data_IF_890085163524
#
_entry.id   IF_890085163524
#
_cell.length_a   1.000
_cell.length_b   1.000
_cell.length_c   1.000
_cell.angle_alpha   90.00
_cell.angle_beta   90.00
_cell.angle_gamma   90.00
#
_symmetry.space_group_name_H-M   'P 1'
#
loop_
_entity.id
_entity.type
_entity.pdbx_description
1 polymer ?
#
# COMPACT_ATOMS: atom_id res chain seq x y z
N UNK A 1 28.64 11.63 11.98
CA UNK A 1 27.95 11.58 10.95
C UNK A 1 26.88 10.10 11.23
N UNK A 2 25.77 9.91 11.64
CA UNK A 2 25.50 8.48 11.11
C UNK A 2 26.32 7.54 10.32
N UNK A 3 25.67 6.60 10.47
CA UNK A 3 25.93 5.50 9.45
C UNK A 3 24.87 5.55 8.41
N UNK A 4 25.58 4.86 7.51
CA UNK A 4 23.80 4.86 6.43
C UNK A 4 24.05 3.63 6.50
N UNK A 5 22.54 3.48 6.68
CA UNK A 5 21.71 2.10 6.57
C UNK A 5 22.25 1.19 5.72
N UNK A 6 22.52 1.74 4.27
CA UNK A 6 23.81 0.45 3.24
C UNK A 6 24.77 0.06 4.01
N UNK A 7 25.33 0.63 5.31
CA UNK A 7 26.53 0.27 5.28
C UNK A 7 26.55 -0.74 6.63
N UNK A 8 24.98 -0.33 7.40
CA UNK A 8 24.80 -1.28 8.34
C UNK A 8 24.01 -3.06 8.16
N UNK A 9 23.71 -2.87 6.60
CA UNK A 9 22.90 -3.74 5.95
C UNK A 9 23.81 -4.75 5.75
N UNK A 10 25.03 -4.28 5.24
CA UNK A 10 26.09 -4.59 4.88
C UNK A 10 27.13 -5.35 5.58
N UNK A 11 26.81 -4.69 6.68
CA UNK A 11 28.36 -5.11 8.16
C UNK A 11 26.99 -6.26 8.82
N UNK A 12 25.86 -5.77 8.92
CA UNK A 12 25.05 -6.99 9.63
C UNK A 12 24.78 -8.28 9.26
N UNK A 13 24.61 -8.02 7.52
CA UNK A 13 24.14 -8.87 6.47
C UNK A 13 22.62 -9.36 6.66
N UNK A 14 21.83 -8.15 6.39
CA UNK A 14 20.42 -8.48 6.82
C UNK A 14 19.99 -7.16 6.84
N UNK A 15 18.80 -7.45 5.74
CA UNK A 15 18.02 -5.94 5.39
C UNK A 15 16.69 -5.93 6.11
N UNK A 16 16.21 -5.34 6.69
CA UNK A 16 15.18 -4.95 7.49
C UNK A 16 14.07 -4.34 6.54
N UNK A 17 12.88 -4.56 6.54
CA UNK A 17 11.74 -4.19 5.72
C UNK A 17 10.66 -4.21 6.21
N UNK A 18 9.92 -3.06 7.04
CA UNK A 18 8.60 -2.78 7.15
C UNK A 18 7.50 -3.37 6.33
N UNK A 19 6.62 -3.96 6.97
CA UNK A 19 5.50 -4.49 6.15
C UNK A 19 4.00 -5.04 7.02
N UNK A 20 3.07 -4.50 6.24
CA UNK A 20 1.71 -4.19 7.23
C UNK A 20 0.80 -5.69 6.88
N UNK A 21 1.20 -6.43 5.25
CA UNK A 21 0.90 -7.35 5.16
C UNK A 21 -0.44 -7.65 5.04
N UNK A 22 -1.15 -6.91 4.98
CA UNK A 22 -2.79 -6.23 4.51
C UNK A 22 -3.08 -5.95 3.31
N UNK A 23 -2.41 -6.10 2.69
CA UNK A 23 -2.48 -4.83 0.85
C UNK A 23 -2.24 -5.92 -0.02
N UNK A 24 -3.25 -6.55 -0.28
CA UNK A 24 -3.34 -7.89 -1.29
C UNK A 24 -3.35 -7.10 -3.09
N UNK A 25 -2.00 -7.38 -4.07
CA UNK A 25 -1.71 -8.52 -3.99
C UNK A 25 -0.15 -8.09 -3.46
N UNK A 26 -0.09 -6.73 -3.10
CA UNK A 26 1.15 -6.30 -2.72
C UNK A 26 1.85 -6.60 -1.53
N UNK A 27 1.18 -6.92 -0.35
CA UNK A 27 1.45 -7.75 0.92
C UNK A 27 0.51 -8.37 1.54
N UNK A 28 0.96 -9.70 1.56
CA UNK A 28 -0.11 -10.69 2.22
C UNK A 28 0.70 -11.78 3.28
N UNK A 29 0.31 -11.47 4.41
CA UNK A 29 0.83 -12.36 5.60
C UNK A 29 -0.37 -13.53 5.49
N UNK A 30 0.39 -14.96 5.23
CA UNK A 30 -0.44 -15.77 5.52
C UNK A 30 -0.51 -16.12 7.22
N UNK A 31 -1.70 -16.47 7.97
CA UNK A 31 -1.91 -16.20 9.35
C UNK A 31 -1.74 -17.86 9.78
N UNK A 32 -1.70 -19.05 9.04
CA UNK A 32 -1.35 -20.28 9.63
C UNK A 32 0.13 -20.11 9.40
N UNK A 33 1.21 -19.64 8.33
CA UNK A 33 2.53 -19.77 8.21
C UNK A 33 3.11 -18.52 8.67
N UNK A 34 2.63 -17.77 8.93
CA UNK A 34 3.03 -16.62 9.41
C UNK A 34 4.39 -15.93 8.34
N UNK A 35 4.32 -16.52 6.85
CA UNK A 35 4.56 -15.84 6.24
C UNK A 35 4.25 -14.74 5.02
N UNK A 36 5.12 -14.42 4.63
CA UNK A 36 4.71 -13.00 4.01
C UNK A 36 4.63 -13.30 2.38
N UNK A 37 3.71 -13.05 1.45
CA UNK A 37 3.97 -13.23 0.29
C UNK A 37 3.55 -12.07 -0.44
N UNK A 38 3.74 -11.86 -1.81
CA UNK A 38 3.11 -10.84 -2.70
C UNK A 38 4.18 -9.75 -3.79
N UNK A 39 3.64 -9.04 -4.31
CA UNK A 39 4.30 -7.86 -5.60
C UNK A 39 5.88 -8.13 -4.36
N UNK A 40 5.34 -6.89 -3.50
CA UNK A 40 6.19 -6.25 -2.58
C UNK A 40 7.44 -7.14 -2.14
N UNK A 41 6.82 -8.51 -1.37
CA UNK A 41 8.02 -9.39 -1.23
C UNK A 41 8.99 -9.98 -2.39
N UNK A 42 8.44 -9.98 -3.40
CA UNK A 42 9.56 -10.60 -4.21
C UNK A 42 10.46 -9.73 -4.63
N UNK A 43 10.06 -8.25 -5.03
CA UNK A 43 10.85 -6.52 -5.30
C UNK A 43 11.60 -6.63 -3.85
N UNK A 44 11.55 -6.98 -2.36
CA UNK A 44 12.47 -6.98 -1.73
C UNK A 44 13.37 -8.01 -1.38
N UNK A 45 12.48 -9.40 -1.95
CA UNK A 45 13.46 -11.16 -2.02
C UNK A 45 14.51 -10.58 -2.66
N UNK A 46 14.48 -9.62 -4.48
CA UNK A 46 15.17 -9.64 -5.06
C UNK A 46 16.38 -8.49 -4.78
N UNK A 47 16.02 -7.34 -3.93
CA UNK A 47 16.80 -6.53 -3.82
C UNK A 47 17.68 -7.15 -2.68
N UNK A 48 17.32 -8.10 -1.42
CA UNK A 48 17.90 -8.36 -0.35
C UNK A 48 19.35 -9.50 -1.09
N UNK A 49 18.67 -10.33 -1.75
CA UNK A 49 19.43 -11.27 -3.10
C UNK A 49 20.94 -10.61 -4.03
N UNK A 50 20.41 -9.39 -4.54
CA UNK A 50 21.32 -8.50 -5.00
C UNK A 50 22.44 -7.55 -4.33
N UNK A 51 22.03 -7.15 -2.90
CA UNK A 51 22.95 -7.38 -1.97
C UNK A 51 23.71 -8.13 -1.35
N UNK A 52 23.07 -9.55 -1.84
CA UNK A 52 24.22 -10.38 -1.14
C UNK A 52 23.97 -10.74 0.86
N UNK A 53 22.73 -10.16 0.76
CA UNK A 53 22.39 -10.51 2.91
C UNK A 53 21.21 -11.11 2.79
N UNK A 54 20.45 -11.61 3.98
CA UNK A 54 19.10 -12.06 3.96
C UNK A 54 18.59 -11.39 4.07
N UNK A 55 16.84 -11.43 3.83
CA UNK A 55 15.70 -10.37 4.16
C UNK A 55 15.03 -10.79 5.33
N UNK A 56 14.67 -9.78 6.30
CA UNK A 56 13.61 -9.63 7.74
C UNK A 56 12.68 -8.93 7.34
N UNK A 57 11.40 -9.71 7.12
CA UNK A 57 10.09 -8.78 6.82
C UNK A 57 9.70 -8.18 8.22
N UNK A 58 9.73 -6.95 9.39
CA UNK A 58 9.46 -6.80 10.02
C UNK A 58 7.53 -6.67 10.39
N UNK A 59 6.92 -6.84 11.23
CA UNK A 59 5.40 -6.37 11.07
C UNK A 59 5.30 -5.11 11.55
N UNK A 60 4.34 -4.44 10.86
CA UNK A 60 3.82 -3.37 10.80
C UNK A 60 2.39 -2.62 10.54
N UNK A 61 1.82 -1.58 11.11
CA UNK A 61 0.63 -1.31 10.56
C UNK A 61 0.85 0.45 9.99
N UNK A 62 -0.61 0.62 8.86
CA UNK A 62 -0.59 2.16 8.43
C UNK A 62 -0.06 3.01 9.46
N UNK A 63 -0.57 2.95 10.67
CA UNK A 63 -0.51 3.94 11.70
C UNK A 63 1.05 4.54 11.94
N UNK A 64 1.26 3.18 12.46
CA UNK A 64 3.11 3.06 12.42
C UNK A 64 4.11 2.87 11.27
N UNK A 65 3.80 2.59 10.25
CA UNK A 65 4.84 2.64 9.03
C UNK A 65 5.93 3.45 9.24
N UNK A 66 5.49 5.04 9.24
CA UNK A 66 6.38 6.21 8.78
C UNK A 66 7.55 6.15 9.75
N UNK A 67 7.11 6.31 11.07
CA UNK A 67 7.39 6.18 13.07
C UNK A 67 7.98 5.18 12.78
N UNK A 68 8.28 4.01 12.18
CA UNK A 68 9.18 2.58 12.38
C UNK A 68 10.40 2.84 11.42
N UNK A 69 10.38 3.77 10.17
CA UNK A 69 11.09 4.08 9.40
C UNK A 69 11.90 5.31 10.43
N UNK A 70 11.67 6.18 10.67
CA UNK A 70 12.18 7.21 11.75
C UNK A 70 13.06 6.79 13.01
N UNK A 71 12.32 5.64 13.21
CA UNK A 71 13.02 5.03 14.70
C UNK A 71 13.96 4.00 14.60
N UNK A 72 14.29 3.81 12.82
CA UNK A 72 15.35 2.37 12.79
C UNK A 72 14.84 1.12 13.20
N UNK A 73 13.24 1.13 13.14
CA UNK A 73 12.79 -0.14 13.73
C UNK A 73 13.05 -1.15 12.19
N UNK A 74 13.42 -0.65 11.33
CA UNK A 74 13.37 -1.12 9.70
C UNK A 74 14.17 -0.12 9.12
N UNK A 75 15.05 -0.71 8.24
CA UNK A 75 16.10 0.20 6.90
C UNK A 75 15.29 0.84 5.57
N UNK A 76 13.50 0.00 5.72
CA UNK A 76 13.11 0.73 4.72
C UNK A 76 11.35 -0.05 4.54
N UNK A 77 10.43 0.33 3.85
CA UNK A 77 9.52 -0.61 3.48
C UNK A 77 9.25 -0.56 2.27
N UNK A 78 8.40 -2.05 2.02
CA UNK A 78 7.81 -2.01 0.76
C UNK A 78 6.69 -0.41 0.25
N UNK A 79 6.31 -0.76 -0.89
CA UNK A 79 5.36 -0.14 -1.15
C UNK A 79 4.21 0.79 -0.15
N UNK A 80 4.72 2.01 -0.39
CA UNK A 80 3.73 3.31 -0.08
C UNK A 80 3.62 4.14 -0.95
N UNK A 81 2.16 4.86 -0.74
CA UNK A 81 1.85 5.54 -1.42
C UNK A 81 2.89 7.05 -0.91
N UNK A 82 3.15 8.12 -2.34
CA UNK A 82 3.87 9.37 -1.76
C UNK A 82 2.88 10.30 -1.29
N UNK A 83 2.86 11.44 -0.37
CA UNK A 83 2.02 11.93 0.29
C UNK A 83 2.41 12.95 0.96
N UNK A 84 2.05 14.08 1.31
CA UNK A 84 2.83 15.37 1.36
C UNK A 84 2.74 15.57 3.07
N UNK A 85 1.91 14.91 3.70
CA UNK A 85 2.23 14.24 5.06
C UNK A 85 3.48 13.45 5.26
N UNK A 86 3.74 12.38 4.04
CA UNK A 86 4.49 11.62 5.00
C UNK A 86 6.06 12.42 4.60
N UNK A 87 6.29 12.69 3.59
CA UNK A 87 7.26 13.57 2.73
C UNK A 87 8.04 14.58 3.69
N UNK A 88 7.05 15.00 4.91
CA UNK A 88 7.56 16.06 6.17
C UNK A 88 8.55 15.01 6.94
N UNK A 89 8.45 13.68 6.84
CA UNK A 89 8.84 12.82 8.45
C UNK A 89 10.17 11.93 7.25
N UNK A 90 9.69 11.42 6.24
CA UNK A 90 10.73 10.10 5.67
C UNK A 90 11.14 10.65 4.52
N UNK A 91 12.06 9.72 3.85
CA UNK A 91 12.25 9.78 2.15
C UNK A 91 11.87 9.05 1.52
N UNK A 92 11.95 9.12 0.36
CA UNK A 92 11.23 8.20 -0.89
C UNK A 92 12.05 7.39 -1.73
N UNK A 93 12.31 6.27 -2.24
CA UNK A 93 12.72 6.03 -3.65
C UNK A 93 12.35 6.68 -4.68
N UNK A 94 12.85 5.90 -5.84
CA UNK A 94 11.80 6.88 -7.26
C UNK A 94 10.38 5.66 -7.21
N UNK A 95 9.50 6.02 -7.68
CA UNK A 95 8.54 5.28 -7.97
C UNK A 95 8.42 4.18 -8.61
N UNK A 96 7.81 3.03 -8.79
CA UNK A 96 7.62 2.19 -9.63
C UNK A 96 6.28 1.55 -10.11
N UNK A 97 5.79 1.91 -9.07
CA UNK A 97 3.76 1.94 -9.71
C UNK A 97 3.28 2.90 -9.02
N UNK A 98 2.17 2.89 -10.13
CA UNK A 98 1.22 3.90 -9.61
C UNK A 98 0.00 3.40 -9.60
N UNK A 99 -1.05 3.86 -8.84
CA UNK A 99 -2.51 3.35 -8.08
C UNK A 99 -3.41 4.40 -8.57
N UNK A 100 -4.55 4.02 -8.49
CA UNK A 100 -5.64 5.00 -8.70
C UNK A 100 -6.81 4.58 -8.00
N UNK A 101 -7.72 5.45 -7.21
CA UNK A 101 -8.48 5.24 -6.50
C UNK A 101 -10.14 5.25 -7.00
N UNK A 102 -10.39 4.03 -6.65
CA UNK A 102 -12.50 3.32 -7.14
C UNK A 102 -13.12 3.00 -6.17
N UNK A 103 -14.46 3.22 -6.11
CA UNK A 103 -15.53 3.15 -5.37
C UNK A 103 -15.86 1.39 -5.29
N UNK A 104 -16.03 0.44 -4.62
CA UNK A 104 -16.26 -0.47 -4.58
C UNK A 104 -17.67 -0.53 -3.45
N UNK A 105 -18.18 -1.51 -3.83
CA UNK A 105 -19.98 -2.13 -2.95
C UNK A 105 -20.44 -3.69 -3.70
N UNK A 106 -21.52 -4.08 -3.07
CA UNK A 106 -21.73 -5.20 -3.34
C UNK A 106 -23.06 -5.26 -4.49
N UNK A 107 -23.69 -6.35 -5.11
CA UNK A 107 -24.13 -6.65 -6.52
C UNK A 107 -25.76 -6.30 -5.57
N UNK A 108 -26.21 -6.20 -4.44
CA UNK A 108 -27.36 -5.57 -3.91
C UNK A 108 -27.68 -4.20 -3.69
N UNK A 109 -26.10 -3.68 -3.72
CA UNK A 109 -26.07 -2.15 -3.42
C UNK A 109 -25.61 -1.09 -4.51
N UNK A 110 -24.83 -1.87 -5.94
CA UNK A 110 -24.36 -1.40 -6.95
C UNK A 110 -24.88 -0.20 -7.25
N UNK A 111 -26.66 -0.68 -7.32
CA UNK A 111 -27.81 0.02 -8.21
C UNK A 111 -28.05 1.45 -7.68
N UNK A 112 -27.63 1.64 -6.26
CA UNK A 112 -28.00 3.03 -5.59
C UNK A 112 -26.82 4.11 -6.07
N UNK A 113 -25.72 3.83 -6.73
CA UNK A 113 -24.46 4.59 -7.11
C UNK A 113 -24.34 4.60 -8.42
N UNK A 114 -24.28 5.84 -9.31
CA UNK A 114 -24.00 6.38 -10.19
C UNK A 114 -22.99 7.66 -10.84
N UNK A 115 -21.89 7.37 -9.59
CA UNK A 115 -20.82 7.75 -9.41
C UNK A 115 -20.55 8.35 -8.41
N UNK A 116 -19.39 9.47 -8.10
CA UNK A 116 -18.70 9.74 -7.14
C UNK A 116 -19.78 10.15 -6.55
N UNK A 117 -20.41 11.29 -6.45
CA UNK A 117 -21.49 12.71 -6.20
C UNK A 117 -22.55 11.59 -5.59
N UNK A 118 -22.75 10.51 -6.12
CA UNK A 118 -23.96 9.58 -5.37
C UNK A 118 -23.66 9.02 -4.17
N UNK A 119 -22.55 8.93 -3.83
CA UNK A 119 -21.53 8.13 -2.39
C UNK A 119 -21.49 9.24 -1.55
N UNK A 120 -21.55 10.96 -1.49
CA UNK A 120 -21.46 11.49 -0.97
C UNK A 120 -22.86 11.99 -0.63
N UNK A 121 -23.71 11.50 0.51
CA UNK A 121 -24.71 11.57 0.52
C UNK A 121 -25.05 11.57 1.96
N UNK A 122 -25.95 12.04 2.95
CA UNK A 122 -26.33 11.34 4.42
C UNK A 122 -27.38 10.26 4.48
N UNK A 123 -26.21 8.92 5.57
CA UNK A 123 -27.37 8.18 5.42
C UNK A 123 -26.21 6.99 4.67
N UNK A 124 -25.35 7.27 3.62
CA UNK A 124 -24.54 6.36 3.18
C UNK A 124 -23.21 5.79 3.94
N UNK A 125 -22.64 5.30 4.53
CA UNK A 125 -21.77 4.41 4.83
C UNK A 125 -20.19 4.36 4.42
N UNK A 126 -19.33 5.25 4.16
CA UNK A 126 -17.86 4.59 3.77
C UNK A 126 -16.87 4.30 4.64
N UNK A 127 -16.28 3.01 4.22
CA UNK A 127 -15.19 2.48 4.87
C UNK A 127 -14.11 2.41 4.24
N UNK A 128 -13.44 2.73 5.23
CA UNK A 128 -11.25 2.95 4.46
C UNK A 128 -11.02 2.54 6.11
N UNK A 129 -9.72 2.49 5.95
CA UNK A 129 -8.21 1.78 6.82
C UNK A 129 -7.59 2.66 7.71
N UNK A 130 -7.70 3.05 8.33
CA UNK A 130 -6.70 4.10 9.42
C UNK A 130 -5.22 4.10 9.69
N UNK A 131 -4.82 4.83 9.10
CA UNK A 131 -3.30 5.32 9.17
C UNK A 131 -3.06 5.27 7.19
N UNK A 132 -3.82 5.23 6.47
CA UNK A 132 -3.68 4.92 5.13
C UNK A 132 -3.79 6.56 4.59
N UNK A 133 -3.09 6.39 3.64
CA UNK A 133 -2.93 7.91 2.79
C UNK A 133 -4.57 8.22 2.67
N UNK A 134 -5.46 7.25 2.07
CA UNK A 134 -6.77 7.09 1.33
C UNK A 134 -7.59 7.66 2.96
N UNK A 135 -7.98 7.40 3.81
CA UNK A 135 -8.69 7.34 4.90
C UNK A 135 -8.60 9.21 5.00
N UNK A 136 -7.58 10.09 4.74
CA UNK A 136 -7.67 11.22 5.08
C UNK A 136 -8.56 11.81 3.57
N UNK A 137 -8.22 11.30 2.56
CA UNK A 137 -8.67 11.48 0.87
C UNK A 137 -10.73 11.29 1.25
N UNK A 138 -10.46 9.86 2.00
CA UNK A 138 -11.88 9.60 1.57
C UNK A 138 -12.58 10.80 2.82
N UNK A 139 -12.48 11.16 4.10
CA UNK A 139 -13.03 12.14 5.16
C UNK A 139 -13.26 13.65 3.91
N UNK A 140 -12.43 13.61 2.97
CA UNK A 140 -12.38 14.89 2.04
C UNK A 140 -13.19 14.94 0.95
N UNK A 141 -13.45 13.17 0.08
CA UNK A 141 -14.27 13.61 -0.91
C UNK A 141 -15.66 13.48 -0.61
N UNK A 142 -15.95 12.84 0.79
CA UNK A 142 -17.67 12.34 1.29
C UNK A 142 -17.62 13.38 3.34
N UNK A 143 -18.01 14.57 2.80
CA UNK A 143 -18.16 15.20 3.92
C UNK A 143 -19.61 15.34 4.27
N UNK A 144 -20.39 14.77 3.46
CA UNK A 144 -21.68 14.06 3.95
C UNK A 144 -22.45 13.31 4.39
N UNK A 145 -21.26 12.16 4.18
CA UNK A 145 -21.27 10.44 4.52
C UNK A 145 -20.44 10.49 5.57
N UNK A 146 -21.62 9.33 6.23
CA UNK A 146 -20.84 8.62 7.43
C UNK A 146 -19.16 7.61 7.04
N UNK A 147 -18.36 8.51 7.26
CA UNK A 147 -17.32 7.41 7.60
C UNK A 147 -16.65 6.38 8.75
N UNK A 148 -16.83 4.93 8.12
CA UNK A 148 -16.64 4.18 8.93
C UNK A 148 -15.16 3.58 8.92
N UNK A 149 -13.91 3.87 9.62
CA UNK A 149 -12.53 3.65 10.05
C UNK A 149 -13.00 2.49 10.74
N UNK A 150 -12.01 1.45 10.08
CA UNK A 150 -11.15 0.54 10.68
C UNK A 150 -9.78 0.06 10.90
N UNK A 151 -8.99 -0.37 12.03
CA UNK A 151 -8.05 -0.28 12.31
C UNK A 151 -7.81 -2.05 11.36
N UNK A 152 -6.25 -2.03 11.18
CA UNK A 152 -5.39 -3.41 10.72
C UNK A 152 -5.73 -4.21 12.03
N UNK A 153 -5.90 -5.68 11.79
CA UNK A 153 -5.82 -6.46 10.67
C UNK A 153 -7.33 -6.37 9.99
N UNK A 154 -7.98 -5.19 10.25
CA UNK A 154 -9.26 -5.61 9.12
C UNK A 154 -8.82 -4.62 8.51
N UNK A 155 -9.64 -4.74 7.26
CA UNK A 155 -9.85 -3.46 6.12
C UNK A 155 -11.54 -3.76 5.99
N UNK A 156 -11.39 -2.03 5.14
CA UNK A 156 -12.71 -1.31 5.02
C UNK A 156 -13.43 -2.45 4.06
N UNK A 157 -13.45 -2.94 2.94
CA UNK A 157 -13.83 -4.25 2.36
C UNK A 157 -14.77 -5.00 2.92
N UNK A 158 -14.52 -5.43 4.17
CA UNK A 158 -14.95 -6.70 5.06
C UNK A 158 -16.06 -5.85 5.68
N UNK A 159 -16.15 -4.58 6.03
CA UNK A 159 -17.53 -3.95 6.75
C UNK A 159 -18.51 -4.01 5.36
N UNK A 160 -17.77 -3.64 4.20
CA UNK A 160 -18.60 -3.74 3.08
C UNK A 160 -19.34 -5.12 2.81
N UNK A 161 -18.54 -6.29 2.94
CA UNK A 161 -19.21 -7.34 2.69
C UNK A 161 -20.04 -7.57 3.36
N UNK A 162 -20.11 -7.30 5.06
CA UNK A 162 -20.55 -7.60 6.00
C UNK A 162 -22.24 -6.53 6.30
N UNK A 163 -22.05 -5.89 5.68
CA UNK A 163 -23.18 -4.77 5.25
C UNK A 163 -23.26 -3.99 6.37
N UNK A 164 -22.17 -3.77 6.80
CA UNK A 164 -21.76 -2.81 7.98
C UNK A 164 -21.66 -1.11 7.31
N UNK A 165 -20.78 -1.26 5.76
CA UNK A 165 -20.92 0.12 5.23
C UNK A 165 -21.25 -0.46 3.80
N UNK A 166 -21.28 0.65 3.17
CA UNK A 166 -22.17 0.58 1.88
C UNK A 166 -20.83 0.69 0.85
N UNK A 167 -19.94 1.33 1.04
CA UNK A 167 -18.86 1.38 -0.17
C UNK A 167 -17.71 1.41 0.49
N UNK A 168 -16.69 0.67 -0.14
CA UNK A 168 -15.21 0.96 0.32
C UNK A 168 -14.61 1.57 -0.95
N UNK A 169 -13.69 2.60 -0.64
CA UNK A 169 -13.09 2.99 -1.62
C UNK A 169 -11.32 2.46 -1.81
N UNK A 170 -10.94 2.04 -2.35
CA UNK A 170 -9.38 1.50 -2.50
C UNK A 170 -8.94 1.71 -3.79
N UNK A 171 -7.74 1.52 -3.99
CA UNK A 171 -7.14 1.10 -5.23
C UNK A 171 -7.53 0.25 -6.58
N UNK A 172 -7.21 0.74 -7.86
CA UNK A 172 -7.59 -0.42 -8.80
C UNK A 172 -6.58 -1.73 -8.17
N UNK A 173 -5.41 -1.98 -7.90
CA UNK A 173 -4.65 -3.17 -6.89
C UNK A 173 -5.91 -4.43 -6.60
N UNK A 174 -6.13 -3.35 -5.18
CA UNK A 174 -6.42 -4.14 -4.35
C UNK A 174 -8.15 -3.94 -5.08
N UNK A 175 -8.48 -3.28 -5.59
CA UNK A 175 -9.98 -3.74 -6.25
C UNK A 175 -10.50 -4.84 -7.40
N UNK A 176 -9.02 -5.00 -8.16
CA UNK A 176 -9.45 -5.59 -8.97
C UNK A 176 -9.07 -7.22 -8.20
N UNK A 177 -8.05 -7.58 -6.98
CA UNK A 177 -8.40 -8.65 -6.33
C UNK A 177 -9.21 -8.65 -5.66
N UNK A 178 -10.23 -7.89 -5.13
CA UNK A 178 -11.28 -7.96 -4.48
C UNK A 178 -12.44 -8.35 -5.78
N UNK A 179 -12.26 -7.90 -6.97
CA UNK A 179 -13.60 -8.11 -8.12
C UNK A 179 -13.44 -9.69 -8.70
N UNK A 180 -11.93 -10.10 -8.40
CA UNK A 180 -11.65 -11.61 -8.38
C UNK A 180 -12.53 -12.92 -7.47
N UNK A 181 -11.57 -12.50 -6.13
CA UNK A 181 -12.07 -13.03 -4.65
C UNK A 181 -13.25 -12.98 -4.38
N UNK A 182 -14.22 -12.51 -4.40
CA UNK A 182 -15.53 -11.89 -3.75
C UNK A 182 -16.50 -11.84 -5.03
N UNK A 183 -17.56 -12.67 -5.33
CA UNK A 183 -18.41 -12.81 -6.45
C UNK A 183 -19.59 -11.60 -6.03
N UNK A 184 -19.36 -11.08 -5.52
CA UNK A 184 -20.84 -10.34 -4.81
C UNK A 184 -19.82 -8.96 -4.97
N UNK A 185 -18.97 -8.66 -5.06
CA UNK A 185 -18.37 -7.17 -5.02
C UNK A 185 -18.84 -6.92 -6.51
N UNK A 186 -18.44 -5.47 -6.49
CA UNK A 186 -18.72 -4.63 -7.75
C UNK A 186 -18.41 -3.41 -7.29
N UNK A 187 -17.57 -3.10 -8.42
CA UNK A 187 -16.91 -1.63 -8.53
C UNK A 187 -18.26 -0.34 -9.38
N UNK A 188 -18.45 0.35 -8.59
CA UNK A 188 -19.36 1.63 -9.20
C UNK A 188 -18.53 2.29 -10.03
N UNK A 189 -19.47 2.87 -10.99
CA UNK A 189 -19.33 3.09 -12.50
C UNK A 189 -19.14 4.18 -12.10
N UNK A 190 -17.36 5.08 -12.36
CA UNK A 190 -17.27 6.65 -12.10
C UNK A 190 -17.00 6.99 -13.78
N UNK A 191 -16.93 8.57 -13.79
CA UNK A 191 -16.66 9.08 -15.16
C UNK A 191 -14.98 9.30 -15.61
N UNK A 192 -13.69 8.98 -14.30
CA UNK A 192 -12.86 9.42 -13.90
C UNK A 192 -12.61 8.72 -12.43
N UNK A 193 -11.39 8.06 -12.39
CA UNK A 193 -10.95 7.77 -10.88
C UNK A 193 -10.16 8.45 -10.58
N UNK A 194 -10.16 8.61 -8.87
CA UNK A 194 -9.73 9.64 -8.47
C UNK A 194 -8.24 9.69 -8.06
N UNK A 195 -7.53 10.61 -7.04
CA UNK A 195 -6.10 10.36 -7.16
C UNK A 195 -5.18 9.63 -7.23
N UNK A 196 -4.39 9.78 -8.71
CA UNK A 196 -3.67 8.80 -9.30
C UNK A 196 -2.24 9.54 -8.63
N UNK A 197 -1.80 8.46 -7.54
CA UNK A 197 -0.74 8.45 -6.94
C UNK A 197 0.31 7.49 -7.05
N UNK A 198 1.45 8.05 -6.77
CA UNK A 198 2.98 7.13 -7.24
C UNK A 198 2.89 6.14 -6.27
N UNK A 199 3.43 5.26 -6.41
CA UNK A 199 3.81 4.42 -4.97
C UNK A 199 5.31 3.91 -5.32
N UNK A 200 5.73 4.02 -3.99
CA UNK A 200 7.31 4.14 -3.74
C UNK A 200 7.76 3.13 -2.73
N UNK A 201 9.09 2.98 -1.87
CA UNK A 201 9.13 2.69 -0.97
C UNK A 201 9.96 3.92 0.00
N UNK A 202 9.45 3.57 1.65
CA UNK A 202 9.64 4.62 2.05
C UNK A 202 11.02 4.51 3.04
N UNK A 203 12.07 5.31 3.18
CA UNK A 203 13.39 5.13 3.82
C UNK A 203 13.59 6.54 4.71
N UNK A 204 14.72 6.81 5.44
CA UNK A 204 15.19 7.45 6.39
C UNK A 204 15.39 8.87 5.47
N UNK A 205 14.82 9.59 6.05
CA UNK A 205 15.05 10.75 4.95
C UNK A 205 16.29 12.15 4.88
N UNK A 206 17.46 11.61 6.38
CA UNK A 206 18.42 11.81 6.12
C UNK A 206 19.54 11.50 5.33
N UNK A 207 19.10 9.75 5.23
CA UNK A 207 20.10 8.90 4.67
C UNK A 207 20.36 9.29 2.77
N UNK A 208 20.73 9.83 2.44
CA UNK A 208 21.16 10.06 0.85
C UNK A 208 21.62 9.03 0.59
N UNK A 209 22.39 8.24 0.63
CA UNK A 209 23.82 7.00 0.47
C UNK A 209 22.70 5.84 0.59
N UNK A 210 21.62 5.64 1.03
CA UNK A 210 20.95 4.56 1.06
C UNK A 210 19.78 4.84 0.44
N UNK A 211 19.30 6.20 0.47
CA UNK A 211 18.24 6.54 -1.09
C UNK A 211 18.81 6.52 -2.44
N UNK A 212 19.79 7.09 -2.62
CA UNK A 212 20.67 6.68 -4.07
C UNK A 212 21.42 5.20 -4.43
N UNK A 213 21.39 4.35 -3.17
CA UNK A 213 21.50 3.00 -3.53
C UNK A 213 20.26 2.49 -3.90
N UNK A 214 18.75 2.63 -3.15
CA UNK A 214 17.77 1.87 -3.72
C UNK A 214 17.29 2.48 -5.05
N UNK A 215 17.17 4.15 -5.67
CA UNK A 215 16.78 4.74 -6.21
C UNK A 215 17.86 4.13 -7.74
N UNK A 216 19.12 4.17 -7.75
CA UNK A 216 19.95 3.35 -8.82
C UNK A 216 19.38 2.01 -9.09
N UNK A 217 19.57 0.56 -7.60
CA UNK A 217 18.98 -0.46 -8.03
C UNK A 217 17.58 -0.79 -9.05
N UNK A 218 16.13 0.49 -8.28
CA UNK A 218 15.25 0.36 -9.10
C UNK A 218 15.35 0.84 -10.61
N UNK A 219 16.19 1.50 -11.33
CA UNK A 219 16.49 2.34 -12.25
C UNK A 219 17.01 1.21 -13.20
N UNK A 220 18.33 0.47 -12.43
CA UNK A 220 18.63 -0.60 -13.08
C UNK A 220 17.79 -1.84 -13.50
N UNK A 221 16.70 -2.22 -12.63
CA UNK A 221 15.90 -3.45 -12.43
C UNK A 221 14.56 -2.88 -13.48
N UNK A 222 14.40 -1.71 -13.58
CA UNK A 222 13.51 -1.29 -14.71
C UNK A 222 14.04 -1.23 -15.88
N UNK A 223 15.44 -1.03 -16.14
CA UNK A 223 15.82 -1.12 -17.36
C UNK A 223 16.41 -2.89 -17.94
N UNK A 224 15.92 -3.78 -16.74
CA UNK A 224 15.68 -4.90 -17.28
C UNK A 224 14.47 -5.73 -17.34
N UNK A 225 13.55 -5.17 -17.25
CA UNK A 225 11.94 -5.74 -17.05
C UNK A 225 11.94 -6.43 -16.08
N UNK A 226 12.35 -5.95 -14.94
CA UNK A 226 11.66 -7.19 -13.71
C UNK A 226 10.78 -6.65 -12.81
N UNK A 227 10.84 -5.32 -12.72
CA UNK A 227 9.19 -4.42 -12.33
C UNK A 227 7.76 -4.85 -12.95
N UNK A 228 7.99 -5.29 -14.42
CA UNK A 228 7.07 -5.61 -15.46
C UNK A 228 6.84 -7.24 -15.36
N UNK A 229 7.73 -7.70 -15.06
CA UNK A 229 7.94 -9.43 -14.99
C UNK A 229 7.15 -9.88 -13.95
N UNK A 230 7.75 -9.45 -12.54
CA UNK A 230 6.97 -9.12 -11.09
C UNK A 230 5.74 -8.89 -11.12
N UNK A 231 5.30 -7.28 -11.73
CA UNK A 231 3.75 -7.28 -11.78
C UNK A 231 3.14 -8.25 -12.54
N UNK A 232 3.42 -8.87 -13.63
CA UNK A 232 2.94 -9.42 -14.32
C UNK A 232 2.38 -11.49 -13.81
N UNK A 233 3.19 -11.55 -13.07
CA UNK A 233 3.64 -12.59 -11.81
C UNK A 233 2.00 -11.94 -10.69
N UNK A 234 1.66 -11.83 -10.47
CA UNK A 234 0.69 -10.69 -9.46
C UNK A 234 -0.50 -10.47 -9.87
N UNK A 235 -0.48 -10.35 -11.51
CA UNK A 235 -1.79 -9.64 -11.61
C UNK A 235 -2.19 -8.17 -12.18
N UNK A 236 -0.68 -7.52 -11.90
CA UNK A 236 -0.80 -5.97 -12.19
C UNK A 236 -0.45 -5.55 -13.32
#
# INVERSE_FOLDING_TARGET
MAQSALNEILSEGVLKVGTTGDWNPMSVRDTATNEYVGYDIDIMTQLAADMGVELEMVPTDWKTLVNGVVAGNYHMTGSASISPARLKAAGYSHSYIAVEMFPFTTDDKVGNFDGWDSINKEGVKVATTLGTSFEKMVKEWFPEAEIVVVEAPARGFQEVLSGRADVFVTSNIEGSTLLEKFPNVRQVEVDTPRAPTPIAMLLPQTDQVWINYVNSWIELKKTQGFFEEVALKWGL
#
